data_IF_930895186325
#
_entry.id   IF_930895186325
#
_cell.length_a   1.000
_cell.length_b   1.000
_cell.length_c   1.000
_cell.angle_alpha   90.00
_cell.angle_beta   90.00
_cell.angle_gamma   90.00
#
_symmetry.space_group_name_H-M   'P 1'
#
loop_
_entity.id
_entity.type
_entity.pdbx_description
1 polymer ?
#
# COMPACT_ATOMS: atom_id res chain seq x y z
N UNK A 1 -14.93 5.98 16.93
CA UNK A 1 -13.78 5.38 16.60
C UNK A 1 -13.85 6.83 15.12
N UNK A 2 -13.27 7.09 14.48
CA UNK A 2 -13.31 8.41 13.27
C UNK A 2 -12.99 7.43 12.07
N UNK A 3 -13.68 7.66 11.03
CA UNK A 3 -13.39 6.41 9.85
C UNK A 3 -13.19 7.12 8.59
N UNK A 4 -12.34 6.64 7.56
CA UNK A 4 -11.53 7.55 6.65
C UNK A 4 -12.94 7.45 5.67
N UNK A 5 -13.31 8.57 5.28
CA UNK A 5 -14.03 9.32 4.56
C UNK A 5 -15.32 10.58 4.99
N UNK A 6 -14.83 10.13 6.30
CA UNK A 6 -15.83 10.80 7.47
C UNK A 6 -15.78 12.53 7.36
N UNK A 7 -16.14 13.38 7.44
CA UNK A 7 -16.01 14.70 8.01
C UNK A 7 -16.42 15.23 9.28
N UNK A 8 -15.91 15.73 9.76
CA UNK A 8 -16.02 16.40 11.50
C UNK A 8 -15.57 17.37 11.67
N UNK A 9 -16.30 18.13 12.83
CA UNK A 9 -16.01 19.71 13.02
C UNK A 9 -15.54 19.16 14.51
N UNK A 10 -14.19 19.47 15.13
CA UNK A 10 -13.55 19.31 16.00
C UNK A 10 -13.42 20.95 16.31
N UNK A 11 -13.46 21.18 17.63
CA UNK A 11 -12.68 21.93 18.23
C UNK A 11 -11.27 21.32 18.99
N UNK A 12 -10.29 21.86 17.92
CA UNK A 12 -8.72 21.27 18.58
C UNK A 12 -7.63 22.44 19.14
N UNK A 13 -7.21 22.06 19.55
CA UNK A 13 -5.46 22.65 20.23
C UNK A 13 -4.67 22.50 19.75
N UNK A 14 -4.06 23.18 18.27
CA UNK A 14 -3.01 23.07 18.10
C UNK A 14 -1.80 23.54 18.48
N UNK A 15 -0.56 22.58 18.41
CA UNK A 15 0.72 23.19 18.45
C UNK A 15 1.47 23.11 17.37
N UNK A 16 2.76 23.62 17.38
CA UNK A 16 3.86 23.64 16.66
C UNK A 16 4.62 22.72 16.76
N UNK A 17 4.95 21.70 16.06
CA UNK A 17 5.98 20.37 16.23
C UNK A 17 7.14 20.75 17.17
N UNK A 18 7.46 20.19 18.25
CA UNK A 18 8.48 20.76 18.76
C UNK A 18 8.77 19.14 19.53
N UNK A 19 10.26 18.88 19.57
CA UNK A 19 11.12 17.72 19.86
C UNK A 19 12.05 17.85 20.74
N UNK A 20 12.61 16.93 22.14
CA UNK A 20 14.26 17.00 22.87
C UNK A 20 14.71 16.43 21.66
N UNK A 21 15.88 17.55 21.39
CA UNK A 21 16.86 16.91 20.68
C UNK A 21 17.59 16.68 21.67
N UNK A 22 18.10 15.50 22.25
CA UNK A 22 19.36 15.05 22.63
C UNK A 22 20.18 14.26 21.78
N UNK A 23 21.34 14.59 22.27
CA UNK A 23 23.20 13.76 21.57
C UNK A 23 22.78 12.35 21.60
N UNK A 24 22.69 11.45 19.99
CA UNK A 24 21.93 10.61 20.02
C UNK A 24 20.81 9.77 20.28
N UNK A 25 19.80 10.98 20.62
CA UNK A 25 18.11 10.30 20.80
C UNK A 25 17.53 10.38 19.60
N UNK A 26 16.65 9.98 19.37
CA UNK A 26 15.20 10.23 18.35
C UNK A 26 14.93 11.68 18.27
N UNK A 27 15.21 12.43 17.00
CA UNK A 27 14.48 13.47 16.46
C UNK A 27 13.61 13.62 16.26
N UNK A 28 12.25 13.75 17.26
CA UNK A 28 11.01 13.63 16.71
C UNK A 28 10.91 14.81 15.89
N UNK A 29 10.89 16.31 16.00
CA UNK A 29 10.87 17.47 15.01
C UNK A 29 11.18 17.04 13.53
N UNK A 30 12.39 16.29 13.09
CA UNK A 30 13.04 15.93 12.20
C UNK A 30 11.85 14.66 11.43
N UNK A 31 11.61 13.67 12.02
CA UNK A 31 10.70 12.74 12.06
C UNK A 31 9.39 13.40 11.15
N UNK A 32 8.80 13.99 12.11
CA UNK A 32 7.24 15.05 12.03
C UNK A 32 7.25 15.91 11.01
N UNK A 33 9.01 16.97 10.83
CA UNK A 33 8.47 17.45 9.38
C UNK A 33 9.16 16.13 7.85
N UNK A 34 9.88 15.16 7.75
CA UNK A 34 10.09 14.17 6.91
C UNK A 34 8.24 13.65 6.61
N UNK A 35 7.38 13.66 8.09
CA UNK A 35 6.31 12.56 7.02
C UNK A 35 5.10 14.09 7.00
N UNK A 36 5.67 15.54 6.43
CA UNK A 36 5.20 16.93 6.12
C UNK A 36 3.97 16.66 7.10
N UNK A 37 3.94 16.77 8.90
CA UNK A 37 3.53 17.06 9.68
C UNK A 37 3.52 18.63 10.35
N UNK A 38 3.18 19.34 10.22
CA UNK A 38 3.24 20.73 10.28
C UNK A 38 2.56 21.25 11.65
N UNK A 39 1.37 20.44 12.27
CA UNK A 39 1.08 20.49 13.54
C UNK A 39 0.55 19.41 13.90
N UNK A 40 0.75 19.40 15.68
CA UNK A 40 0.27 18.29 16.48
C UNK A 40 -0.80 18.85 17.11
N UNK A 41 -1.62 18.46 17.38
CA UNK A 41 -2.82 18.63 18.58
C UNK A 41 -3.97 17.61 19.18
N UNK A 42 -4.34 18.10 19.99
CA UNK A 42 -5.71 17.20 20.61
C UNK A 42 -7.03 17.92 20.39
N UNK A 43 -8.12 17.05 20.32
CA UNK A 43 -9.58 17.45 20.24
C UNK A 43 -9.66 17.70 21.91
N UNK A 44 -10.25 19.19 22.28
CA UNK A 44 -11.19 19.69 23.29
C UNK A 44 -12.17 18.84 23.38
N UNK A 45 -12.76 18.49 24.61
CA UNK A 45 -13.52 18.42 25.26
C UNK A 45 -14.73 19.15 25.65
N UNK A 46 -15.07 19.96 25.51
CA UNK A 46 -15.48 21.57 25.74
C UNK A 46 -17.09 21.66 24.52
N UNK A 47 -16.98 20.51 23.58
CA UNK A 47 -17.84 20.59 22.58
C UNK A 47 -17.61 19.41 22.35
N UNK A 48 -18.98 18.87 22.34
CA UNK A 48 -19.54 18.07 21.52
C UNK A 48 -19.29 17.50 20.06
N UNK A 49 -17.92 16.42 19.57
CA UNK A 49 -17.74 16.15 18.54
C UNK A 49 -19.01 16.39 17.45
N UNK A 50 -18.97 16.93 15.99
CA UNK A 50 -20.17 16.80 15.39
C UNK A 50 -19.78 16.15 14.03
N UNK A 51 -19.99 14.90 13.78
CA UNK A 51 -20.48 14.57 12.13
C UNK A 51 -21.16 15.11 11.03
N UNK A 52 -20.30 16.14 10.55
CA UNK A 52 -20.76 16.56 9.13
C UNK A 52 -21.16 15.91 7.59
N UNK A 53 -20.96 14.58 7.90
CA UNK A 53 -21.66 13.59 6.36
C UNK A 53 -20.18 12.97 6.56
N UNK A 54 -19.80 12.33 4.70
CA UNK A 54 -19.34 11.68 4.56
C UNK A 54 -19.12 12.21 3.06
N UNK A 55 -17.78 11.92 2.58
CA UNK A 55 -16.85 11.80 1.50
C UNK A 55 -16.38 11.17 0.36
N UNK A 56 -16.66 10.80 -0.63
CA UNK A 56 -15.94 9.94 -1.29
C UNK A 56 -14.35 9.87 -2.28
N UNK A 57 -14.00 11.03 -1.45
CA UNK A 57 -12.54 11.70 -1.61
C UNK A 57 -11.22 10.67 -1.41
N UNK A 58 -11.63 9.80 -0.37
CA UNK A 58 -10.54 8.68 -0.19
C UNK A 58 -10.94 7.35 -0.48
N UNK A 59 -11.51 6.58 -1.39
CA UNK A 59 -11.82 5.48 -1.81
C UNK A 59 -10.91 4.67 -1.32
N UNK A 60 -9.52 5.12 -1.33
CA UNK A 60 -8.26 3.62 -1.61
C UNK A 60 -8.14 3.34 0.27
N UNK A 61 -8.37 4.27 1.32
CA UNK A 61 -8.41 4.40 2.74
C UNK A 61 -9.76 3.83 3.08
N UNK A 62 -10.80 4.34 2.98
CA UNK A 62 -12.16 3.45 3.12
C UNK A 62 -11.89 2.14 2.75
N UNK A 63 -11.57 1.59 1.60
CA UNK A 63 -11.80 0.32 1.46
C UNK A 63 -10.35 -0.76 2.07
N UNK A 64 -9.49 0.41 2.53
CA UNK A 64 -8.48 -0.72 3.62
C UNK A 64 -8.85 -0.59 5.10
N UNK A 65 -9.76 0.44 5.43
CA UNK A 65 -10.30 0.56 6.72
C UNK A 65 -11.41 -0.50 6.82
N UNK A 66 -12.24 -1.01 5.44
CA UNK A 66 -13.36 -1.83 5.70
C UNK A 66 -12.85 -3.29 5.82
N UNK A 67 -11.67 -3.91 4.66
CA UNK A 67 -11.09 -4.81 4.97
C UNK A 67 -10.06 -5.09 5.93
N UNK A 68 -9.76 -4.22 7.10
CA UNK A 68 -8.85 -4.03 7.92
C UNK A 68 -10.15 -4.62 9.27
N UNK A 69 -10.96 -3.97 9.57
CA UNK A 69 -12.67 -4.09 9.62
C UNK A 69 -13.26 -5.26 9.39
N UNK A 70 -13.08 -6.36 7.98
CA UNK A 70 -14.06 -7.48 8.05
C UNK A 70 -12.52 -8.68 8.85
N UNK A 71 -11.18 -8.51 8.61
CA UNK A 71 -10.05 -8.91 9.52
C UNK A 71 -10.64 -9.22 10.94
N UNK A 72 -10.50 -8.24 11.67
CA UNK A 72 -10.48 -8.01 12.88
C UNK A 72 -12.18 -8.85 13.66
N UNK A 73 -12.86 -8.46 12.34
CA UNK A 73 -14.16 -9.66 12.70
C UNK A 73 -14.22 -10.73 12.49
N UNK A 74 -13.57 -11.05 11.77
CA UNK A 74 -13.10 -12.68 11.30
C UNK A 74 -12.58 -13.70 12.38
N UNK A 75 -11.36 -12.68 12.31
CA UNK A 75 -10.39 -13.50 13.40
C UNK A 75 -10.77 -13.23 14.87
N UNK A 76 -10.46 -13.98 15.37
CA UNK A 76 -11.12 -14.68 16.57
C UNK A 76 -10.26 -13.41 17.91
N UNK A 77 -9.27 -13.91 17.43
CA UNK A 77 -7.42 -13.36 18.47
C UNK A 77 -7.23 -12.64 17.68
N UNK A 78 -7.20 -10.91 18.17
CA UNK A 78 -7.12 -9.39 18.20
C UNK A 78 -5.01 -9.98 17.58
N UNK A 79 -4.40 -10.51 18.21
CA UNK A 79 -2.85 -10.96 17.90
C UNK A 79 -2.77 -11.59 16.22
N UNK A 80 -3.57 -12.01 15.85
CA UNK A 80 -3.03 -12.74 14.85
C UNK A 80 -3.88 -11.63 13.62
N UNK A 81 -4.84 -11.30 13.85
CA UNK A 81 -5.45 -9.72 13.02
C UNK A 81 -4.84 -9.07 12.69
N UNK A 82 -3.61 -8.26 13.82
CA UNK A 82 -3.02 -7.95 13.81
C UNK A 82 -1.67 -7.88 12.83
N UNK A 83 -1.35 -9.54 12.33
CA UNK A 83 -0.29 -9.77 11.73
C UNK A 83 -0.71 -10.05 10.07
N UNK A 84 -2.10 -10.67 10.17
CA UNK A 84 -2.60 -10.93 8.80
C UNK A 84 -3.39 -9.47 8.23
N UNK A 85 -3.21 -8.46 9.18
CA UNK A 85 -3.48 -7.18 8.41
C UNK A 85 -1.94 -6.03 8.66
N UNK A 86 -0.95 -6.82 8.74
CA UNK A 86 0.18 -6.11 8.60
C UNK A 86 0.55 -6.86 7.15
N UNK A 87 0.41 -7.79 6.91
CA UNK A 87 0.78 -8.81 5.71
C UNK A 87 -0.36 -8.41 4.27
N UNK A 88 -1.42 -8.34 4.55
CA UNK A 88 -2.34 -8.14 3.48
C UNK A 88 -2.43 -6.45 3.42
N UNK A 89 -2.45 -5.33 4.11
CA UNK A 89 -2.63 -4.55 4.14
C UNK A 89 -1.84 -3.46 4.19
N UNK A 90 -0.43 -3.94 4.66
CA UNK A 90 0.60 -3.01 4.99
C UNK A 90 0.72 -2.48 6.37
N UNK A 91 -0.53 -2.71 7.14
CA UNK A 91 -0.45 -1.84 8.27
C UNK A 91 -0.12 -2.52 9.53
N UNK A 92 1.08 -1.79 10.54
CA UNK A 92 2.09 -2.87 10.95
C UNK A 92 1.64 -2.10 12.47
N UNK A 93 0.62 -1.18 12.46
CA UNK A 93 0.15 -0.31 13.38
C UNK A 93 -0.37 -0.93 14.76
N UNK A 94 -0.75 -2.43 14.56
CA UNK A 94 -1.39 -2.90 15.61
C UNK A 94 -0.39 -4.18 16.34
N UNK A 95 0.83 -4.28 15.57
CA UNK A 95 1.67 -5.52 15.75
C UNK A 95 2.31 -4.97 16.86
N UNK A 96 1.87 -5.71 18.11
CA UNK A 96 2.51 -5.68 19.20
C UNK A 96 4.05 -5.40 19.32
N UNK A 97 4.60 -4.43 20.37
CA UNK A 97 6.21 -4.53 20.79
C UNK A 97 6.53 -5.90 20.79
N UNK A 98 6.39 -6.50 21.54
CA UNK A 98 6.87 -8.14 21.99
C UNK A 98 6.94 -9.23 20.71
N UNK A 99 5.83 -9.14 19.96
CA UNK A 99 5.78 -9.57 18.50
C UNK A 99 6.98 -9.00 17.97
N UNK A 100 7.48 -7.52 17.64
CA UNK A 100 8.03 -6.89 17.00
C UNK A 100 9.53 -7.68 17.58
N UNK A 101 10.07 -8.05 19.31
CA UNK A 101 10.96 -8.55 19.55
C UNK A 101 11.55 -9.75 19.27
N UNK A 102 10.44 -10.45 19.01
CA UNK A 102 10.60 -11.93 18.17
C UNK A 102 10.94 -12.06 16.83
N UNK A 103 10.04 -10.97 16.16
CA UNK A 103 10.58 -10.63 14.37
C UNK A 103 12.02 -10.80 14.68
N UNK A 104 12.14 -9.93 14.98
CA UNK A 104 13.72 -9.26 14.93
C UNK A 104 14.58 -10.16 15.74
N UNK A 105 14.72 -11.07 16.69
CA UNK A 105 15.69 -12.42 16.70
C UNK A 105 15.31 -13.29 15.95
N UNK A 106 14.48 -13.83 15.60
CA UNK A 106 14.03 -14.62 14.17
C UNK A 106 14.25 -14.24 12.95
N UNK A 107 14.73 -12.75 12.68
CA UNK A 107 14.83 -12.56 11.31
C UNK A 107 13.82 -12.17 10.28
N UNK A 108 12.42 -12.75 11.04
CA UNK A 108 11.22 -12.55 10.19
C UNK A 108 11.19 -11.16 10.00
N UNK A 109 11.17 -10.33 10.65
CA UNK A 109 10.40 -8.68 11.08
C UNK A 109 10.52 -8.31 9.38
N UNK A 110 11.96 -8.25 8.21
CA UNK A 110 11.20 -7.95 7.31
C UNK A 110 10.29 -8.30 6.39
N UNK A 111 9.63 -9.68 6.58
CA UNK A 111 8.42 -10.19 6.08
C UNK A 111 7.60 -9.48 6.40
N UNK A 112 7.32 -9.20 7.63
CA UNK A 112 5.67 -8.40 8.36
C UNK A 112 5.77 -7.42 7.46
N UNK A 113 6.81 -6.46 6.93
CA UNK A 113 6.40 -5.43 6.01
C UNK A 113 6.43 -5.69 4.37
N UNK A 114 5.29 -4.90 3.73
CA UNK A 114 5.20 -4.65 2.24
C UNK A 114 6.62 -5.23 1.74
N UNK A 115 7.21 -6.30 1.47
CA UNK A 115 8.31 -6.19 0.44
C UNK A 115 8.47 -6.52 -1.05
N UNK A 116 9.49 -5.66 -1.69
CA UNK A 116 9.70 -5.76 -3.66
C UNK A 116 8.95 -7.10 -3.63
N UNK A 117 9.45 -8.24 -2.81
CA UNK A 117 8.86 -9.23 -3.38
C UNK A 117 7.56 -10.05 -3.18
N UNK A 118 7.13 -9.52 -2.61
CA UNK A 118 5.46 -9.73 -2.68
C UNK A 118 5.13 -9.04 -3.97
N UNK A 119 5.17 -7.46 -3.90
CA UNK A 119 5.06 -7.05 -5.43
C UNK A 119 5.36 -7.57 -6.75
N UNK A 120 6.46 -8.15 -6.63
CA UNK A 120 7.09 -8.77 -7.89
C UNK A 120 6.66 -9.98 -8.31
N UNK A 121 5.84 -10.74 -7.64
CA UNK A 121 4.85 -12.12 -7.37
C UNK A 121 4.15 -11.74 -8.04
N UNK A 122 3.14 -11.39 -7.05
CA UNK A 122 2.03 -10.45 -7.44
C UNK A 122 1.85 -9.74 -9.19
N UNK A 123 2.79 -9.27 -9.17
CA UNK A 123 2.48 -8.52 -10.88
C UNK A 123 3.17 -9.81 -11.88
N UNK A 124 3.81 -10.57 -12.00
CA UNK A 124 4.20 -11.81 -12.30
C UNK A 124 3.28 -12.56 -12.33
N UNK A 125 2.51 -12.54 -11.59
CA UNK A 125 1.35 -13.89 -11.67
C UNK A 125 -0.04 -12.99 -12.42
N UNK A 126 -0.01 -11.44 -12.35
CA UNK A 126 -1.12 -10.75 -13.36
C UNK A 126 -0.51 -10.41 -14.64
N UNK A 127 0.50 -10.62 -14.86
CA UNK A 127 1.09 -10.71 -16.02
C UNK A 127 1.22 -11.69 -16.60
N UNK A 128 0.88 -12.77 -15.93
CA UNK A 128 0.56 -14.17 -16.52
C UNK A 128 -0.70 -14.38 -16.82
N UNK A 129 -1.52 -14.11 -16.04
CA UNK A 129 -2.93 -14.12 -16.27
C UNK A 129 -3.57 -13.03 -17.67
N UNK A 130 -3.28 -12.06 -18.00
CA UNK A 130 -3.10 -11.06 -18.67
C UNK A 130 -2.69 -11.19 -19.99
N UNK A 131 -1.69 -12.11 -19.80
CA UNK A 131 -1.00 -12.35 -21.30
C UNK A 131 -2.27 -13.62 -21.68
N UNK A 132 -2.33 -14.48 -20.49
CA UNK A 132 -3.77 -15.66 -21.16
C UNK A 132 -4.40 -15.19 -21.45
N UNK A 133 -5.52 -14.46 -20.75
CA UNK A 133 -6.85 -13.56 -21.21
C UNK A 133 -6.57 -12.97 -22.32
N UNK A 134 -5.47 -11.68 -22.91
CA UNK A 134 -5.12 -11.74 -23.94
C UNK A 134 -5.08 -12.72 -24.94
N UNK A 135 -4.49 -13.68 -25.58
CA UNK A 135 -4.62 -14.93 -26.05
C UNK A 135 -5.70 -16.05 -26.64
N UNK A 136 -6.08 -15.66 -25.11
CA UNK A 136 -8.06 -16.48 -25.61
C UNK A 136 -9.22 -15.03 -25.88
N UNK A 137 -8.74 -13.89 -26.04
CA UNK A 137 -9.49 -13.02 -26.74
C UNK A 137 -9.85 -13.15 -28.21
N UNK A 138 -8.72 -13.85 -28.99
CA UNK A 138 -9.45 -14.36 -29.72
C UNK A 138 -10.39 -15.29 -30.59
N UNK A 139 -10.39 -16.04 -29.68
CA UNK A 139 -11.41 -17.02 -29.57
C UNK A 139 -12.91 -16.67 -29.21
N UNK A 140 -12.89 -15.26 -28.64
CA UNK A 140 -14.14 -14.56 -29.05
C UNK A 140 -14.49 -13.76 -29.67
N UNK A 141 -13.33 -13.77 -30.80
CA UNK A 141 -13.81 -12.82 -32.16
C UNK A 141 -13.37 -11.12 -31.91
N UNK A 142 -12.38 -11.29 -30.93
CA UNK A 142 -11.79 -10.13 -30.96
C UNK A 142 -10.13 -10.12 -30.75
N UNK A 143 -9.63 -9.88 -32.48
CA UNK A 143 -8.17 -9.88 -32.72
C UNK A 143 -6.92 -9.08 -32.29
N UNK A 144 -6.96 -9.19 -30.75
CA UNK A 144 -6.50 -7.97 -29.79
C UNK A 144 -5.25 -8.55 -30.14
N UNK A 145 -4.80 -9.64 -30.59
CA UNK A 145 -3.72 -10.33 -30.38
C UNK A 145 -2.28 -9.83 -31.56
N UNK A 146 -3.39 -9.52 -32.93
CA UNK A 146 -2.86 -8.89 -34.00
C UNK A 146 -2.46 -7.56 -33.99
N UNK A 147 -3.17 -6.92 -33.18
CA UNK A 147 -2.66 -4.78 -32.48
C UNK A 147 -1.42 -5.07 -31.90
N UNK A 148 -1.61 -5.90 -30.76
CA UNK A 148 -0.51 -5.80 -29.28
C UNK A 148 -0.04 -7.57 -29.32
N UNK A 149 1.32 -7.79 -28.80
CA UNK A 149 1.33 -9.20 -28.22
C UNK A 149 0.76 -9.20 -27.51
N UNK A 150 0.46 -10.36 -26.92
CA UNK A 150 -0.07 -10.88 -25.47
C UNK A 150 1.29 -10.90 -24.24
N UNK A 151 2.67 -10.83 -24.78
CA UNK A 151 3.68 -10.26 -23.73
C UNK A 151 3.54 -8.95 -23.38
N UNK A 152 3.87 -7.98 -24.30
CA UNK A 152 3.54 -6.67 -24.13
C UNK A 152 2.23 -6.46 -23.24
N UNK A 153 1.03 -7.39 -23.66
CA UNK A 153 0.04 -6.62 -22.94
C UNK A 153 -0.10 -7.16 -21.40
N UNK A 154 0.31 -8.65 -20.93
CA UNK A 154 0.94 -9.03 -19.61
C UNK A 154 2.21 -8.19 -19.04
N UNK A 155 3.18 -7.42 -19.96
CA UNK A 155 4.21 -6.91 -19.00
C UNK A 155 3.56 -5.67 -18.74
N UNK A 156 2.48 -4.64 -19.00
CA UNK A 156 1.72 -3.31 -18.52
C UNK A 156 0.62 -3.97 -17.84
N UNK A 157 -0.07 -5.01 -17.52
CA UNK A 157 -0.72 -5.25 -17.00
C UNK A 157 -0.17 -5.75 -15.57
N UNK A 158 0.60 -6.24 -15.57
CA UNK A 158 1.35 -6.73 -14.18
C UNK A 158 2.03 -5.15 -13.70
N UNK A 159 2.27 -4.42 -14.23
CA UNK A 159 2.92 -3.28 -13.99
C UNK A 159 1.72 -2.12 -13.49
N UNK A 160 0.37 -2.62 -14.11
CA UNK A 160 -0.81 -1.63 -13.83
C UNK A 160 -0.90 -2.20 -12.61
N UNK A 161 -1.00 -3.75 -12.15
CA UNK A 161 -1.40 -4.44 -10.73
C UNK A 161 -0.36 -3.99 -9.88
N UNK A 162 0.83 -4.25 -10.04
CA UNK A 162 1.97 -3.85 -9.13
C UNK A 162 1.77 -2.54 -8.80
N UNK A 163 1.47 -0.99 -9.45
CA UNK A 163 1.03 -0.15 -9.07
C UNK A 163 -0.18 0.49 -7.97
N UNK A 164 -1.34 -0.67 -8.47
CA UNK A 164 -2.43 -0.65 -7.40
C UNK A 164 -1.95 -1.26 -6.28
N UNK A 165 -1.60 -2.72 -6.57
CA UNK A 165 -0.96 -3.20 -5.09
C UNK A 165 -0.33 -2.11 -4.05
N UNK A 166 0.43 -1.26 -4.82
CA UNK A 166 1.65 -0.84 -3.85
C UNK A 166 1.11 0.61 -3.58
N UNK A 167 -0.08 1.29 -4.19
CA UNK A 167 -1.27 2.30 -3.67
C UNK A 167 -2.09 1.82 -2.66
N UNK A 168 -2.91 0.27 -3.19
CA UNK A 168 -3.31 -0.15 -1.72
C UNK A 168 -2.69 -0.61 -0.56
N UNK A 169 -1.28 -0.80 -0.45
CA UNK A 169 -0.72 -1.22 0.34
C UNK A 169 0.24 0.09 1.42
N UNK A 170 -0.30 1.27 1.12
CA UNK A 170 0.15 2.25 1.44
C UNK A 170 1.35 3.07 1.52
N UNK A 171 1.69 2.36 -0.08
CA UNK A 171 2.83 3.72 -1.04
C UNK A 171 4.18 2.96 -0.35
N UNK A 172 4.91 2.39 0.65
CA UNK A 172 5.68 2.66 1.47
C UNK A 172 7.15 3.03 0.14
N UNK A 173 8.56 2.77 0.84
CA UNK A 173 9.43 3.59 0.40
C UNK A 173 10.15 2.00 -0.54
N UNK A 174 9.61 0.03 0.00
CA UNK A 174 10.42 -0.46 -1.06
C UNK A 174 8.71 -0.93 -2.06
N UNK A 175 7.72 -0.51 -1.50
CA UNK A 175 7.11 -0.65 -2.89
C UNK A 175 7.22 0.31 -3.67
N UNK A 176 7.48 1.58 -3.71
CA UNK A 176 7.65 2.76 -4.63
C UNK A 176 8.95 2.05 -5.33
N UNK A 177 9.96 1.37 -4.90
CA UNK A 177 11.69 1.03 -5.79
C UNK A 177 10.57 -0.54 -6.46
N UNK A 178 10.27 -0.85 -5.91
CA UNK A 178 9.62 -2.40 -6.80
C UNK A 178 8.85 -1.94 -8.33
N UNK A 179 8.09 -0.96 -7.82
CA UNK A 179 7.15 -0.42 -9.55
C UNK A 179 8.08 0.55 -10.10
N UNK A 180 8.94 1.10 -9.84
CA UNK A 180 9.88 1.89 -10.71
C UNK A 180 10.78 1.04 -11.58
N UNK A 181 11.32 0.10 -10.59
CA UNK A 181 12.39 -1.30 -11.00
C UNK A 181 11.49 -2.15 -12.34
N UNK A 182 10.31 -2.47 -11.61
CA UNK A 182 9.07 -2.84 -12.89
C UNK A 182 8.82 -2.34 -14.00
N UNK A 183 8.54 -0.59 -14.26
CA UNK A 183 8.14 0.06 -14.58
C UNK A 183 9.53 0.10 -15.91
N UNK A 184 10.40 0.38 -15.50
CA UNK A 184 12.35 0.19 -16.32
C UNK A 184 12.51 -0.97 -17.36
N UNK A 185 11.90 -1.92 -16.38
CA UNK A 185 12.39 -3.26 -17.08
C UNK A 185 11.13 -3.89 -18.05
N UNK A 186 9.87 -3.27 -17.58
CA UNK A 186 8.93 -3.34 -19.13
C UNK A 186 9.10 -2.38 -19.60
N UNK A 187 9.57 -0.91 -19.86
CA UNK A 187 9.66 -0.51 -20.98
C UNK A 187 10.88 -1.48 -21.93
N UNK A 188 11.71 -1.24 -20.80
CA UNK A 188 13.33 -1.78 -21.68
C UNK A 188 12.48 -2.85 -22.37
N UNK A 189 11.86 -4.38 -21.68
CA UNK A 189 11.75 -5.91 -22.90
C UNK A 189 10.58 -5.22 -23.68
N UNK A 190 9.63 -4.18 -23.93
CA UNK A 190 8.96 -3.72 -24.64
C UNK A 190 9.26 -2.85 -26.10
N UNK A 191 10.70 -2.51 -25.48
CA UNK A 191 11.24 -1.85 -26.57
C UNK A 191 12.54 -2.97 -27.28
N UNK A 192 12.90 -4.18 -26.80
CA UNK A 192 13.60 -5.21 -27.08
C UNK A 192 13.02 -5.88 -28.00
N UNK A 193 11.48 -5.95 -27.95
CA UNK A 193 10.28 -7.17 -28.82
C UNK A 193 10.32 -6.07 -30.00
N UNK A 194 10.74 -4.74 -30.10
CA UNK A 194 10.54 -4.58 -31.26
C UNK A 194 11.87 -4.33 -31.82
N UNK A 195 12.97 -5.44 -31.93
CA UNK A 195 13.90 -5.21 -32.78
C UNK A 195 13.85 -7.00 -33.56
N UNK A 196 13.61 -7.09 -34.64
CA UNK A 196 13.64 -8.22 -35.31
C UNK A 196 15.26 -8.83 -34.96
N UNK A 197 15.32 -10.05 -34.69
CA UNK A 197 16.45 -10.71 -34.08
C UNK A 197 16.55 -11.19 -35.52
N UNK A 198 17.36 -10.95 -36.15
CA UNK A 198 17.74 -11.93 -37.55
C UNK A 198 18.67 -13.50 -37.04
#
# INVERSE_FOLDING_TARGET
>A
MLRAGERWRLLVRLKRPHGFVNPGGFDAELWMWSQGIQARGYVRESNAPERLGHTWRYPVEQWRQSNREAIYRTVAEHRWAGQIAALLLGDQSSIQAQDWDIFRLTGIAHLMSISGLHITVWAWFASRLVSVVWRYSDLLGRSWCLRYPAVQAGLWGGLLFALAYAVFSGWGVPAQRTVCMLAVASMLQSRACRWPVW
#
